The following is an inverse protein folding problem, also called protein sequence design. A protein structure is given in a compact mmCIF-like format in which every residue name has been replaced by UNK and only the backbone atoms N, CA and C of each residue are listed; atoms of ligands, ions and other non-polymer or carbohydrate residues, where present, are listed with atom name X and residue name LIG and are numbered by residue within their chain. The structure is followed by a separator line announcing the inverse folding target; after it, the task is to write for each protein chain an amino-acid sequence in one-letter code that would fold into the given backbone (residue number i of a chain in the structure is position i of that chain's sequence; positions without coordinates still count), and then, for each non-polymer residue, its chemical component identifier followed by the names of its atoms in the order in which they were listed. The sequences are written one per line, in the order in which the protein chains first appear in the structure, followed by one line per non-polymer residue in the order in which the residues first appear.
data_IF_216859561971
#
_entry.id   IF_216859561971
#
_cell.length_a   1.000
_cell.length_b   1.000
_cell.length_c   1.000
_cell.angle_alpha   90.00
_cell.angle_beta   90.00
_cell.angle_gamma   90.00
#
_symmetry.space_group_name_H-M   'P 1'
#
loop_
_entity.id
_entity.type
_entity.pdbx_description
1 polymer ?
#
# COMPACT_ATOMS: atom_id res chain seq x y z
N UNK A 1 -10.81 42.76 -8.94
CA UNK A 1 -9.67 43.05 -8.25
C UNK A 1 -9.87 44.57 -7.85
N UNK A 2 -8.78 45.45 -6.72
CA UNK A 2 -9.05 46.40 -6.21
C UNK A 2 -8.16 47.20 -7.05
N UNK A 3 -8.33 48.42 -7.23
CA UNK A 3 -7.98 49.27 -7.70
C UNK A 3 -6.27 50.00 -7.76
N UNK A 4 -5.56 49.45 -6.70
CA UNK A 4 -4.49 49.55 -6.49
C UNK A 4 -3.76 48.22 -6.19
N UNK A 5 -4.75 46.89 -7.15
CA UNK A 5 -3.84 45.79 -6.85
C UNK A 5 -3.09 45.61 -8.71
N UNK A 6 -1.98 45.54 -8.76
CA UNK A 6 -0.78 45.43 -9.31
C UNK A 6 -0.68 43.60 -9.88
N UNK A 7 -1.17 43.80 -11.11
CA UNK A 7 -0.65 42.29 -11.64
C UNK A 7 1.03 41.88 -11.51
N UNK A 8 1.49 40.74 -11.66
CA UNK A 8 2.56 40.55 -11.44
C UNK A 8 2.85 38.82 -11.26
N UNK A 9 4.05 38.67 -12.53
CA UNK A 9 5.25 37.10 -12.49
C UNK A 9 5.31 36.45 -10.40
N UNK A 10 5.27 37.53 -9.98
CA UNK A 10 5.84 36.56 -8.41
C UNK A 10 4.55 36.70 -7.34
N UNK A 11 3.73 37.15 -7.94
CA UNK A 11 2.21 37.11 -7.13
C UNK A 11 1.81 35.01 -6.87
N UNK A 12 2.39 34.86 -5.24
CA UNK A 12 2.10 33.42 -5.14
C UNK A 12 0.35 33.04 -4.86
N UNK A 13 -0.08 34.12 -4.33
CA UNK A 13 -1.60 33.91 -3.64
C UNK A 13 -1.74 35.28 -3.15
N UNK A 14 -3.59 35.38 -2.97
CA UNK A 14 -3.77 36.80 -2.85
C UNK A 14 -4.81 36.88 -1.52
N UNK A 15 -4.76 37.78 -0.74
CA UNK A 15 -6.10 37.94 0.50
C UNK A 15 -6.78 38.87 0.41
N UNK A 16 -7.96 39.05 0.72
CA UNK A 16 -9.15 40.02 1.08
C UNK A 16 -8.91 40.84 1.52
N UNK A 17 -9.26 41.81 0.81
CA UNK A 17 -8.99 43.52 1.33
C UNK A 17 -10.30 44.63 1.41
N UNK A 18 -10.38 45.75 0.34
CA UNK A 18 -11.29 46.25 0.45
C UNK A 18 -11.70 46.25 -0.68
N UNK A 19 -13.35 46.46 -1.16
CA UNK A 19 -14.12 46.24 -2.59
C UNK A 19 -15.35 46.42 -2.42
N UNK A 20 -16.03 47.71 -3.13
CA UNK A 20 -17.21 47.39 -3.23
C UNK A 20 -18.38 47.69 -2.64
N UNK A 21 -17.83 49.01 -1.77
CA UNK A 21 -18.04 49.85 -0.37
C UNK A 21 -17.53 48.62 0.82
N UNK A 22 -17.11 47.77 0.94
CA UNK A 22 -16.83 46.59 2.03
C UNK A 22 -15.52 46.98 2.25
N UNK A 23 -14.94 46.81 3.99
CA UNK A 23 -13.46 46.20 3.86
C UNK A 23 -13.25 45.42 5.19
N UNK A 24 -12.15 45.13 5.97
CA UNK A 24 -12.05 44.52 6.79
C UNK A 24 -12.19 45.28 8.17
N UNK A 25 -12.79 44.32 8.95
CA UNK A 25 -12.87 44.85 10.25
C UNK A 25 -12.09 44.33 11.00
N UNK A 26 -11.51 45.47 11.99
CA UNK A 26 -10.68 45.46 12.84
C UNK A 26 -10.64 46.24 14.09
N UNK A 27 -9.78 46.27 14.76
CA UNK A 27 -9.61 47.42 15.86
C UNK A 27 -9.30 48.59 15.37
N UNK A 28 -9.82 49.36 15.81
CA UNK A 28 -9.81 51.10 15.48
C UNK A 28 -9.14 52.20 16.92
N UNK A 29 -8.04 52.83 16.77
CA UNK A 29 -8.20 53.65 17.41
C UNK A 29 -9.00 54.43 18.67
N UNK A 30 -8.23 53.88 20.00
CA UNK A 30 -9.51 54.08 20.88
C UNK A 30 -9.77 55.34 21.21
N UNK A 31 -11.48 56.45 20.85
CA UNK A 31 -11.73 57.23 21.21
C UNK A 31 -11.50 57.85 22.44
N UNK A 32 -10.80 59.12 22.52
CA UNK A 32 -10.31 59.62 24.25
C UNK A 32 -11.49 60.10 24.39
N UNK A 33 -12.34 60.26 25.67
CA UNK A 33 -13.27 61.02 26.37
C UNK A 33 -12.89 61.90 26.68
N UNK A 34 -11.92 62.70 26.55
CA UNK A 34 -11.73 63.60 27.20
C UNK A 34 -10.96 65.13 26.03
N UNK A 35 -11.01 64.42 24.73
CA UNK A 35 -10.60 65.15 23.61
C UNK A 35 -11.75 65.22 22.77
N UNK A 36 -11.40 66.83 22.99
CA UNK A 36 -13.11 67.68 22.13
C UNK A 36 -12.51 67.25 20.59
N UNK A 37 -11.43 66.59 19.48
CA UNK A 37 -10.64 66.21 18.37
C UNK A 37 -11.16 65.60 17.87
N UNK A 38 -12.11 65.01 16.86
CA UNK A 38 -11.86 63.57 16.41
C UNK A 38 -10.74 63.25 16.26
N UNK A 39 -10.43 61.95 17.21
CA UNK A 39 -9.22 61.26 17.14
C UNK A 39 -9.19 60.49 15.80
N UNK A 40 -8.07 60.59 14.93
CA UNK A 40 -7.78 60.17 13.53
C UNK A 40 -7.95 58.74 13.54
N UNK A 41 -9.01 57.87 14.03
CA UNK A 41 -9.65 56.48 13.63
C UNK A 41 -9.92 56.55 12.32
N UNK A 42 -10.19 55.34 12.14
CA UNK A 42 -10.73 55.17 10.54
C UNK A 42 -12.49 55.19 10.98
N UNK A 43 -13.10 54.80 11.74
CA UNK A 43 -14.21 55.03 12.47
C UNK A 43 -14.23 55.39 13.65
N UNK A 44 -15.65 56.04 14.08
CA UNK A 44 -16.08 56.35 15.34
C UNK A 44 -15.81 54.98 16.31
N UNK A 45 -15.46 55.01 17.16
CA UNK A 45 -15.22 53.74 18.13
C UNK A 45 -13.80 53.10 18.11
N UNK A 46 -14.07 51.65 18.45
CA UNK A 46 -12.67 51.00 18.78
C UNK A 46 -12.20 49.82 17.93
N UNK A 47 -13.41 49.95 16.69
CA UNK A 47 -13.51 49.09 15.84
C UNK A 47 -13.50 49.83 14.39
N UNK A 48 -13.34 49.53 13.65
CA UNK A 48 -13.43 49.87 11.67
C UNK A 48 -14.04 48.47 11.02
N UNK A 49 -14.80 48.86 10.03
CA UNK A 49 -15.20 47.71 9.27
C UNK A 49 -14.86 48.40 7.69
N UNK A 50 -13.73 49.63 7.57
CA UNK A 50 -13.77 50.19 6.40
C UNK A 50 -11.99 49.98 6.19
N UNK A 51 -11.29 49.26 7.24
CA UNK A 51 -9.96 49.11 6.81
C UNK A 51 -9.58 48.40 5.47
N UNK A 52 -8.45 48.70 4.91
CA UNK A 52 -8.36 47.96 3.17
C UNK A 52 -7.05 48.76 2.60
N UNK A 53 -6.98 48.54 1.37
CA UNK A 53 -5.55 48.14 1.01
C UNK A 53 -4.81 46.74 1.44
N UNK A 54 -3.89 46.90 0.75
CA UNK A 54 -2.93 46.19 0.54
C UNK A 54 -1.96 45.67 2.20
N UNK A 55 -2.56 47.15 2.97
CA UNK A 55 -1.90 46.80 4.47
C UNK A 55 -2.98 46.09 5.13
N UNK A 56 -4.20 45.59 4.65
CA UNK A 56 -5.28 44.71 5.33
C UNK A 56 -4.92 43.61 4.81
N UNK A 57 -4.69 43.31 3.51
CA UNK A 57 -4.45 41.71 3.09
C UNK A 57 -3.46 41.12 3.92
N UNK A 58 -2.01 41.87 3.70
CA UNK A 58 -0.69 41.44 4.16
C UNK A 58 -0.86 40.24 5.61
N UNK A 59 -1.44 41.21 7.02
CA UNK A 59 -1.34 40.95 7.99
C UNK A 59 -2.75 39.73 7.96
N UNK A 60 -3.56 39.66 6.90
CA UNK A 60 -4.87 38.77 7.24
C UNK A 60 -3.78 37.20 7.00
N UNK A 61 -3.16 37.40 5.44
CA UNK A 61 -2.16 36.15 5.11
C UNK A 61 -1.39 35.58 6.01
N UNK A 62 -0.53 36.91 6.41
CA UNK A 62 0.21 36.66 8.04
C UNK A 62 -0.20 35.47 9.23
N UNK A 63 -1.87 36.03 9.36
CA UNK A 63 -3.21 35.24 10.19
C UNK A 63 -2.81 33.71 9.95
N UNK A 64 -2.70 33.69 8.64
CA UNK A 64 -3.08 32.62 8.33
C UNK A 64 -2.29 31.52 8.18
N UNK A 65 -1.00 32.10 7.63
CA UNK A 65 0.36 31.44 8.09
C UNK A 65 0.60 30.95 9.28
N UNK A 66 0.35 31.67 10.13
CA UNK A 66 0.50 31.36 11.49
C UNK A 66 -0.45 30.71 11.97
N UNK A 67 -1.81 30.79 11.69
CA UNK A 67 -2.56 29.26 11.88
C UNK A 67 -1.84 27.51 11.21
N UNK A 68 -1.09 27.82 10.32
CA UNK A 68 -0.60 26.71 9.42
C UNK A 68 0.43 26.41 10.43
N UNK A 69 1.53 26.88 10.44
CA UNK A 69 2.21 27.13 11.20
C UNK A 69 1.92 26.21 12.85
N UNK A 70 0.72 26.68 13.45
CA UNK A 70 0.39 26.47 14.65
C UNK A 70 -0.30 24.68 14.42
N UNK A 71 -0.78 24.38 13.52
CA UNK A 71 -1.22 22.93 13.12
C UNK A 71 0.08 22.14 13.01
N UNK A 72 1.27 22.40 12.19
CA UNK A 72 1.79 21.82 12.12
C UNK A 72 3.94 22.47 12.48
N UNK A 73 3.90 22.39 13.69
CA UNK A 73 5.55 23.52 13.98
C UNK A 73 6.48 22.65 13.01
N UNK A 74 6.46 21.60 12.30
CA UNK A 74 8.04 21.14 11.84
C UNK A 74 8.48 22.34 10.84
N UNK A 75 6.80 22.81 9.89
CA UNK A 75 6.97 23.27 8.78
C UNK A 75 8.08 24.38 8.36
N UNK A 76 9.26 23.85 7.32
CA UNK A 76 9.53 24.96 6.96
C UNK A 76 8.91 25.95 5.74
N UNK A 77 9.88 27.13 5.46
CA UNK A 77 9.20 28.61 4.97
C UNK A 77 8.85 27.78 3.55
N UNK A 78 8.92 26.63 3.10
CA UNK A 78 8.97 26.41 1.57
C UNK A 78 7.81 25.42 1.89
N UNK A 79 7.22 24.66 2.57
CA UNK A 79 6.44 23.67 2.94
C UNK A 79 4.97 25.17 3.05
N UNK A 80 5.28 25.59 3.54
CA UNK A 80 3.77 26.70 3.61
C UNK A 80 3.76 27.40 1.99
N UNK A 81 4.75 27.42 1.88
CA UNK A 81 4.41 27.89 0.24
C UNK A 81 3.53 26.85 -0.43
N UNK A 82 3.69 25.66 -0.58
CA UNK A 82 3.49 24.68 -1.24
C UNK A 82 2.11 24.09 -0.28
N UNK A 83 1.90 24.58 0.71
CA UNK A 83 0.29 24.29 1.07
C UNK A 83 -0.46 25.28 0.69
N UNK A 84 0.00 26.84 0.66
CA UNK A 84 -0.65 28.34 0.36
C UNK A 84 -0.89 27.84 -1.70
N UNK A 85 -0.46 27.16 -2.44
CA UNK A 85 -0.41 26.58 -3.33
C UNK A 85 -1.40 25.96 -3.52
N UNK A 86 -1.02 24.70 -2.95
CA UNK A 86 -2.26 23.76 -3.29
C UNK A 86 -3.61 23.85 -2.28
N UNK A 87 -4.29 24.72 -1.53
CA UNK A 87 -5.25 25.19 -0.58
C UNK A 87 -5.35 25.85 -1.31
N UNK A 88 -5.05 27.36 -2.03
CA UNK A 88 -5.81 28.21 -2.82
C UNK A 88 -7.12 28.04 -3.52
N UNK A 89 -8.23 29.11 -3.12
CA UNK A 89 -9.47 28.52 -3.78
C UNK A 89 -8.85 29.90 -5.40
N UNK A 90 -9.09 29.69 -6.50
CA UNK A 90 -9.75 30.21 -7.09
C UNK A 90 -10.98 31.48 -7.22
N UNK A 91 -10.43 32.83 -7.10
CA UNK A 91 -11.22 34.09 -7.05
C UNK A 91 -11.47 34.59 -8.32
N UNK A 92 -13.02 34.81 -8.56
CA UNK A 92 -13.23 35.52 -9.86
C UNK A 92 -13.42 35.01 -11.22
N UNK A 93 -14.21 33.51 -10.52
CA UNK A 93 -13.61 32.52 -11.99
C UNK A 93 -14.32 32.78 -13.13
N UNK A 94 -14.67 34.23 -13.43
CA UNK A 94 -14.59 34.44 -14.73
C UNK A 94 -13.64 35.28 -15.60
N UNK A 95 -12.89 35.67 -15.19
CA UNK A 95 -11.67 36.57 -15.12
C UNK A 95 -10.89 35.92 -16.30
N UNK A 96 -10.76 36.25 -17.25
CA UNK A 96 -9.94 36.03 -18.39
C UNK A 96 -8.26 35.90 -18.51
N UNK A 97 -7.81 36.53 -17.24
CA UNK A 97 -6.23 35.88 -16.90
C UNK A 97 -5.80 34.76 -16.22
N UNK A 98 -7.21 33.72 -15.77
CA UNK A 98 -6.60 32.76 -15.44
C UNK A 98 -6.11 31.41 -16.80
N UNK A 99 -5.28 30.86 -16.54
CA UNK A 99 -4.74 29.85 -17.01
C UNK A 99 -4.28 28.55 -16.16
N UNK A 100 -4.06 27.42 -16.86
CA UNK A 100 -3.64 26.48 -16.39
C UNK A 100 -1.96 26.25 -16.64
N UNK A 101 -0.94 25.84 -15.99
CA UNK A 101 0.04 25.88 -15.83
C UNK A 101 0.29 24.61 -16.54
N UNK A 102 1.34 24.01 -16.92
CA UNK A 102 1.86 22.63 -17.53
C UNK A 102 1.76 21.46 -16.10
N UNK A 103 1.67 21.82 -15.11
CA UNK A 103 1.14 20.87 -13.75
C UNK A 103 -0.20 20.87 -13.28
N UNK A 104 -0.61 21.56 -13.94
CA UNK A 104 -2.26 21.40 -14.16
C UNK A 104 -2.72 22.59 -12.50
N UNK A 105 -2.22 23.85 -12.59
CA UNK A 105 -2.30 24.64 -11.44
C UNK A 105 -3.12 25.43 -12.18
N UNK A 106 -4.49 26.48 -11.72
CA UNK A 106 -4.92 27.13 -12.25
C UNK A 106 -3.91 28.41 -11.28
N UNK A 107 -3.68 29.23 -12.56
CA UNK A 107 -3.10 30.87 -12.15
C UNK A 107 -2.45 31.83 -13.02
N UNK A 108 -2.77 32.74 -12.08
CA UNK A 108 -2.90 34.11 -12.52
C UNK A 108 -1.97 34.75 -12.47
N UNK A 109 -1.63 36.16 -13.70
CA UNK A 109 -1.07 37.28 -13.32
C UNK A 109 -1.64 38.36 -12.22
N UNK A 110 -2.72 37.98 -12.08
CA UNK A 110 -3.67 38.77 -11.38
C UNK A 110 -3.67 38.66 -9.92
N UNK A 111 -4.13 37.32 -9.79
CA UNK A 111 -4.42 36.39 -8.66
C UNK A 111 -3.71 35.36 -7.63
N UNK A 112 -2.34 35.11 -8.76
CA UNK A 112 -1.71 33.97 -8.46
C UNK A 112 -2.40 32.82 -8.74
N UNK A 113 -1.85 31.82 -7.65
CA UNK A 113 -2.59 30.57 -7.55
C UNK A 113 -4.12 30.42 -6.92
N UNK A 114 -4.45 31.92 -6.22
CA UNK A 114 -5.89 31.74 -5.80
C UNK A 114 -5.64 32.67 -4.57
N UNK A 115 -6.94 32.76 -4.27
CA UNK A 115 -7.39 33.18 -2.99
C UNK A 115 -7.22 32.52 -1.63
N UNK A 116 -6.22 32.55 -0.93
CA UNK A 116 -6.33 31.87 0.64
C UNK A 116 -7.45 31.65 0.99
N UNK A 117 -7.32 30.11 1.34
CA UNK A 117 -8.15 29.67 2.22
C UNK A 117 -7.88 28.86 3.73
N UNK A 118 -8.19 29.48 4.64
CA UNK A 118 -7.33 29.27 5.64
C UNK A 118 -7.59 27.72 6.41
N UNK A 119 -8.93 26.79 6.08
CA UNK A 119 -9.28 26.00 6.35
C UNK A 119 -8.53 24.88 5.61
N UNK A 120 -8.64 25.15 4.46
CA UNK A 120 -7.96 24.04 3.46
C UNK A 120 -6.76 23.87 4.34
N UNK A 121 -5.91 25.29 4.12
CA UNK A 121 -4.57 25.06 4.28
C UNK A 121 -4.21 24.56 5.94
N UNK A 122 -4.99 24.50 6.80
CA UNK A 122 -4.62 24.58 8.55
C UNK A 122 -5.12 23.01 7.89
N UNK A 123 -6.17 22.11 7.20
CA UNK A 123 -6.05 20.69 7.27
C UNK A 123 -5.32 20.05 6.49
N UNK A 124 -4.55 20.97 5.36
CA UNK A 124 -3.43 20.40 4.91
C UNK A 124 -2.36 20.22 5.38
N UNK A 125 -1.75 21.24 5.93
CA UNK A 125 -0.74 20.96 7.01
C UNK A 125 -0.65 20.46 8.22
N UNK A 126 -2.00 20.07 8.86
CA UNK A 126 -1.73 18.39 10.03
C UNK A 126 -1.26 17.42 9.50
N UNK A 127 -0.98 16.91 8.28
CA UNK A 127 -1.02 15.68 7.85
C UNK A 127 0.50 15.94 6.36
N UNK A 128 0.86 17.09 6.60
CA UNK A 128 1.88 17.55 5.81
C UNK A 128 3.65 16.93 5.62
N UNK A 129 3.69 16.38 4.65
CA UNK A 129 5.24 15.92 4.52
C UNK A 129 6.06 17.46 3.88
N UNK A 130 7.05 17.39 4.95
CA UNK A 130 8.01 18.64 3.99
C UNK A 130 8.80 18.08 3.25
N UNK A 131 8.89 19.09 2.30
CA UNK A 131 9.52 18.70 0.88
C UNK A 131 10.50 18.58 0.57
N UNK A 132 11.61 18.10 -0.10
CA UNK A 132 13.03 17.57 -0.15
C UNK A 132 13.75 19.06 -0.20
N UNK A 133 14.95 19.07 -0.10
CA UNK A 133 15.71 20.28 -0.32
C UNK A 133 15.90 21.09 -1.59
N UNK A 134 15.89 22.19 -0.87
CA UNK A 134 15.83 23.27 -2.63
C UNK A 134 16.97 22.68 -3.38
N UNK A 135 16.89 22.77 -4.36
CA UNK A 135 17.87 22.74 -5.72
C UNK A 135 17.59 24.18 -6.33
N UNK A 136 19.06 24.58 -6.80
CA UNK A 136 19.31 25.78 -7.38
C UNK A 136 20.19 25.14 -8.63
N UNK A 137 19.60 25.58 -9.97
CA UNK A 137 20.61 25.27 -11.09
C UNK A 137 20.36 26.64 -11.87
N UNK A 138 21.23 26.92 -12.49
CA UNK A 138 21.96 28.28 -13.12
C UNK A 138 22.58 28.14 -14.42
N UNK A 139 21.46 28.74 -15.20
CA UNK A 139 21.78 28.75 -16.49
C UNK A 139 22.25 29.89 -17.55
N UNK A 140 23.61 30.39 -18.00
CA UNK A 140 24.04 31.25 -18.51
C UNK A 140 25.02 31.96 -17.26
N UNK A 141 25.63 32.88 -17.51
CA UNK A 141 25.12 34.06 -18.50
C UNK A 141 25.35 33.89 -19.61
N UNK A 142 24.14 34.05 -20.80
CA UNK A 142 24.62 34.79 -22.49
C UNK A 142 24.52 35.69 -22.51
N UNK A 143 25.56 36.17 -23.43
CA UNK A 143 25.82 37.12 -24.10
C UNK A 143 25.47 37.61 -25.41
N UNK A 144 24.17 37.61 -26.14
CA UNK A 144 23.77 37.64 -27.47
C UNK A 144 24.52 39.44 -28.07
N UNK A 145 24.04 40.17 -27.07
CA UNK A 145 24.76 41.39 -27.84
C UNK A 145 23.16 41.77 -28.89
N UNK A 146 22.03 41.13 -28.68
CA UNK A 146 21.08 41.41 -29.69
C UNK A 146 20.70 42.52 -29.90
N UNK A 147 20.52 43.51 -31.11
CA UNK A 147 19.77 44.76 -31.02
C UNK A 147 18.03 44.40 -30.88
N UNK A 148 17.28 44.65 -29.80
CA UNK A 148 16.01 45.23 -29.77
C UNK A 148 15.06 45.64 -30.96
N UNK A 149 14.37 45.05 -31.83
CA UNK A 149 13.66 46.15 -32.69
C UNK A 149 13.27 47.02 -32.28
N UNK A 150 12.57 47.76 -32.17
CA UNK A 150 12.01 48.76 -32.11
C UNK A 150 10.42 48.80 -33.14
N UNK A 151 9.08 48.76 -31.83
CA UNK A 151 7.98 49.33 -32.81
C UNK A 151 7.38 47.74 -33.40
N UNK A 152 8.07 46.66 -32.65
CA UNK A 152 7.88 45.79 -33.15
C UNK A 152 6.47 45.29 -32.93
N UNK A 153 5.39 44.29 -33.35
CA UNK A 153 4.56 43.27 -32.67
C UNK A 153 5.18 41.32 -32.54
N UNK A 154 6.35 41.66 -33.33
CA UNK A 154 7.32 40.41 -33.49
C UNK A 154 8.08 40.22 -32.37
N UNK A 155 8.01 38.93 -31.38
CA UNK A 155 9.17 39.02 -30.27
C UNK A 155 10.15 38.29 -30.81
N UNK A 156 11.44 39.09 -30.08
CA UNK A 156 13.23 38.59 -30.59
C UNK A 156 12.80 37.30 -28.48
N UNK A 157 13.58 35.86 -29.59
CA UNK A 157 13.61 35.01 -29.10
C UNK A 157 14.88 34.53 -28.33
N UNK A 158 15.15 33.83 -27.39
CA UNK A 158 16.26 33.27 -26.87
C UNK A 158 16.11 31.89 -25.70
N UNK A 159 16.21 30.79 -26.86
CA UNK A 159 16.42 29.84 -25.94
C UNK A 159 17.51 29.09 -25.62
N UNK A 160 17.21 28.26 -23.98
CA UNK A 160 18.08 27.54 -23.60
C UNK A 160 17.34 26.35 -23.41
N UNK A 161 18.32 25.45 -23.46
CA UNK A 161 17.79 23.73 -23.40
C UNK A 161 18.35 23.29 -21.73
N UNK A 162 17.55 23.25 -21.16
CA UNK A 162 17.56 22.44 -19.88
C UNK A 162 17.80 21.23 -20.08
N UNK A 163 18.24 20.62 -19.78
CA UNK A 163 18.73 18.90 -19.48
C UNK A 163 18.28 18.04 -17.88
N UNK A 164 18.34 19.01 -16.91
CA UNK A 164 18.19 18.91 -15.68
C UNK A 164 16.93 18.54 -15.56
N UNK A 165 16.24 17.82 -14.83
CA UNK A 165 14.95 17.73 -14.54
C UNK A 165 14.36 17.31 -13.39
N UNK A 166 14.13 19.00 -12.69
CA UNK A 166 13.51 19.12 -11.25
C UNK A 166 11.99 19.91 -11.09
N UNK A 167 11.08 19.74 -10.45
CA UNK A 167 10.13 20.33 -9.73
C UNK A 167 10.09 21.81 -9.51
N UNK A 168 9.82 22.85 -10.31
CA UNK A 168 9.85 24.25 -10.00
C UNK A 168 8.90 24.74 -8.70
N UNK A 169 10.04 25.68 -8.16
CA UNK A 169 9.05 26.42 -6.98
C UNK A 169 9.12 27.67 -7.65
N UNK A 170 9.96 28.63 -8.44
CA UNK A 170 10.22 29.64 -8.79
C UNK A 170 11.54 29.89 -9.88
N UNK A 171 11.40 30.81 -10.59
CA UNK A 171 12.32 31.20 -11.81
C UNK A 171 12.88 32.30 -11.72
N UNK A 172 14.52 32.62 -11.45
CA UNK A 172 15.01 34.27 -11.15
C UNK A 172 15.14 34.58 -12.95
N UNK A 173 15.24 35.23 -13.43
CA UNK A 173 15.91 36.21 -14.97
C UNK A 173 16.32 37.28 -14.64
N UNK A 174 17.81 37.06 -14.82
CA UNK A 174 18.65 38.04 -14.73
C UNK A 174 18.99 38.59 -15.72
N UNK A 175 18.31 40.10 -16.41
CA UNK A 175 18.69 40.71 -17.68
C UNK A 175 19.46 41.78 -17.63
N UNK A 176 20.43 42.16 -18.62
CA UNK A 176 21.12 43.48 -18.92
C UNK A 176 20.44 44.46 -19.72
N UNK A 177 19.80 45.02 -20.19
CA UNK A 177 19.20 45.28 -21.37
C UNK A 177 19.40 46.88 -20.79
N UNK A 178 20.47 47.63 -21.90
CA UNK A 178 20.26 48.95 -22.63
C UNK A 178 19.28 49.52 -23.39
N UNK A 179 18.83 50.45 -22.77
CA UNK A 179 17.42 51.00 -23.20
C UNK A 179 16.97 52.08 -22.90
N UNK A 180 16.42 54.00 -23.64
CA UNK A 180 16.35 54.64 -23.04
C UNK A 180 14.80 54.68 -22.14
N UNK A 181 14.29 53.80 -22.45
CA UNK A 181 12.79 54.04 -21.99
C UNK A 181 12.54 52.40 -21.46
N UNK A 182 13.12 51.64 -20.22
CA UNK A 182 12.69 50.36 -19.92
C UNK A 182 11.01 50.26 -20.10
N UNK A 183 10.25 51.06 -19.80
CA UNK A 183 8.35 50.62 -19.61
C UNK A 183 8.06 50.36 -20.98
N UNK A 184 8.86 50.53 -22.34
CA UNK A 184 8.24 50.38 -23.13
C UNK A 184 8.91 48.88 -23.80
N UNK A 185 9.39 48.17 -23.32
CA UNK A 185 9.72 46.43 -23.36
C UNK A 185 8.34 45.42 -22.43
N UNK A 186 8.75 44.77 -23.49
CA UNK A 186 7.69 43.70 -22.74
C UNK A 186 8.53 42.39 -22.54
N UNK A 187 8.96 41.64 -21.40
CA UNK A 187 9.24 40.52 -21.29
C UNK A 187 8.73 39.31 -20.79
N UNK A 188 8.99 38.22 -21.36
CA UNK A 188 7.99 37.28 -20.68
C UNK A 188 9.48 36.08 -21.23
N UNK A 189 9.11 34.94 -20.03
CA UNK A 189 8.96 33.70 -19.72
C UNK A 189 8.85 32.48 -20.80
N UNK A 190 8.93 31.83 -21.34
CA UNK A 190 7.77 30.66 -21.96
C UNK A 190 8.46 29.31 -21.18
N UNK A 191 8.05 28.49 -21.20
CA UNK A 191 8.32 26.85 -20.66
C UNK A 191 8.51 25.97 -21.83
N UNK A 192 8.76 25.29 -21.76
CA UNK A 192 8.61 24.26 -22.72
C UNK A 192 7.52 23.77 -23.37
N UNK A 193 6.87 23.70 -22.73
CA UNK A 193 5.18 23.00 -22.99
C UNK A 193 4.36 24.85 -23.27
N UNK A 194 4.63 25.58 -22.89
CA UNK A 194 3.96 27.27 -23.65
C UNK A 194 3.40 27.81 -22.63
N UNK A 195 3.44 27.43 -21.51
CA UNK A 195 2.94 28.26 -20.02
C UNK A 195 3.74 29.85 -20.04
N UNK A 196 3.17 30.97 -20.17
CA UNK A 196 3.72 31.84 -20.34
C UNK A 196 3.71 32.89 -18.81
N UNK A 197 4.81 33.41 -18.36
CA UNK A 197 5.40 34.15 -17.36
C UNK A 197 6.10 35.66 -18.02
N UNK A 198 4.46 36.35 -17.69
CA UNK A 198 5.00 38.22 -18.09
C UNK A 198 5.90 38.62 -17.01
N UNK A 199 7.16 38.58 -17.54
CA UNK A 199 7.76 39.20 -16.37
C UNK A 199 8.15 41.03 -16.29
N UNK A 200 7.76 41.25 -17.67
CA UNK A 200 7.62 42.87 -17.75
C UNK A 200 6.49 43.05 -18.52
N UNK A 201 5.31 44.00 -18.42
CA UNK A 201 4.58 44.62 -19.74
C UNK A 201 4.79 45.86 -19.59
N UNK A 202 4.31 46.45 -20.74
CA UNK A 202 4.42 47.96 -21.14
C UNK A 202 3.55 48.76 -20.47
N UNK A 203 4.53 49.76 -19.69
CA UNK A 203 4.01 50.49 -18.95
C UNK A 203 4.54 52.18 -18.79
N UNK A 204 4.35 52.52 -17.98
CA UNK A 204 4.49 54.05 -17.47
C UNK A 204 5.79 54.81 -16.51
N UNK A 205 6.59 53.68 -17.48
CA UNK A 205 8.12 53.72 -16.51
C UNK A 205 8.95 54.52 -17.56
N UNK A 206 9.66 55.93 -17.49
CA UNK A 206 10.37 56.67 -18.47
C UNK A 206 11.85 56.52 -17.49
N UNK A 207 12.19 55.07 -16.79
CA UNK A 207 13.38 54.78 -16.64
C UNK A 207 14.54 54.02 -17.34
N UNK A 208 15.73 54.27 -17.52
CA UNK A 208 16.52 53.67 -18.46
C UNK A 208 16.69 52.28 -18.24
N UNK A 209 17.22 51.59 -19.03
CA UNK A 209 18.51 50.37 -18.72
C UNK A 209 17.06 49.41 -17.32
N UNK A 210 17.75 48.11 -17.97
CA UNK A 210 17.49 47.02 -17.17
C UNK A 210 19.12 46.38 -16.73
N UNK A 211 18.92 47.23 -15.49
CA UNK A 211 21.24 46.90 -15.44
C UNK A 211 21.27 45.58 -14.40
N UNK A 212 21.59 44.74 -14.94
CA UNK A 212 21.63 42.93 -14.00
C UNK A 212 20.32 43.06 -13.31
N UNK A 213 18.91 43.43 -13.89
CA UNK A 213 17.57 43.42 -13.31
C UNK A 213 17.56 41.84 -12.86
N UNK A 214 16.65 41.74 -12.01
CA UNK A 214 16.79 40.29 -11.33
C UNK A 214 14.52 40.21 -11.61
N UNK A 215 14.26 39.71 -12.02
CA UNK A 215 12.98 39.42 -12.52
C UNK A 215 12.52 38.08 -11.69
N UNK A 216 11.40 37.94 -11.22
CA UNK A 216 11.41 36.83 -10.40
C UNK A 216 9.94 35.71 -10.92
N UNK A 217 9.11 35.02 -10.62
CA UNK A 217 7.83 34.44 -11.40
C UNK A 217 7.85 33.03 -10.44
N UNK A 218 6.83 32.79 -10.03
CA UNK A 218 6.29 31.58 -9.87
C UNK A 218 4.99 30.85 -10.34
N UNK A 219 5.01 31.45 -11.50
CA UNK A 219 4.13 30.91 -12.54
C UNK A 219 3.99 29.39 -13.08
N UNK A 220 5.68 29.00 -13.25
CA UNK A 220 5.82 27.77 -13.48
C UNK A 220 6.12 26.42 -12.08
N UNK A 221 5.11 27.23 -11.20
CA UNK A 221 5.01 25.92 -9.82
C UNK A 221 4.75 24.54 -10.32
N UNK A 222 5.29 23.80 -9.70
CA UNK A 222 5.44 22.16 -10.07
C UNK A 222 5.47 21.62 -11.33
N UNK A 223 6.13 22.45 -12.42
CA UNK A 223 6.04 22.48 -13.62
C UNK A 223 7.41 21.55 -13.82
N UNK A 224 7.39 21.02 -14.44
CA UNK A 224 9.00 20.04 -15.34
C UNK A 224 10.34 21.37 -15.65
N UNK A 225 11.34 21.41 -15.66
CA UNK A 225 12.43 21.99 -15.85
C UNK A 225 13.28 21.36 -17.26
N UNK A 226 12.71 20.30 -17.40
CA UNK A 226 12.99 19.52 -18.91
C UNK A 226 12.66 20.01 -20.18
N UNK A 227 13.55 20.77 -20.78
CA UNK A 227 13.31 21.13 -22.48
C UNK A 227 14.00 22.43 -22.52
N UNK A 228 13.21 22.92 -23.68
CA UNK A 228 13.40 24.51 -24.47
C UNK A 228 13.11 25.75 -23.83
N UNK A 229 13.50 26.29 -22.71
CA UNK A 229 12.92 27.30 -22.51
C UNK A 229 13.09 28.78 -23.11
N UNK A 230 12.09 29.85 -23.16
CA UNK A 230 12.09 31.07 -24.09
C UNK A 230 12.14 32.47 -23.10
N UNK A 231 13.28 33.21 -23.48
CA UNK A 231 13.24 34.48 -22.86
C UNK A 231 12.65 35.33 -24.46
N UNK A 232 11.38 35.81 -24.71
CA UNK A 232 11.04 36.22 -25.34
C UNK A 232 10.88 37.73 -24.97
N UNK A 233 11.55 39.15 -25.62
CA UNK A 233 11.74 40.19 -25.96
C UNK A 233 11.35 41.04 -26.37
N UNK A 234 10.33 42.51 -26.57
CA UNK A 234 9.83 43.01 -27.61
C UNK A 234 9.83 44.30 -27.25
N UNK A 235 10.18 45.50 -28.23
CA UNK A 235 9.91 46.59 -28.13
C UNK A 235 8.15 47.22 -28.45
N UNK A 236 7.67 47.77 -28.00
CA UNK A 236 6.12 47.99 -28.10
C UNK A 236 6.32 49.10 -28.77
N UNK A 237 6.98 50.55 -28.56
CA UNK A 237 7.07 51.53 -28.45
C UNK A 237 7.91 52.54 -30.06
N UNK A 238 7.43 53.50 -30.81
CA UNK A 238 8.22 53.94 -31.53
C UNK A 238 9.39 54.92 -31.58
N UNK A 239 10.68 54.71 -31.67
CA UNK A 239 11.47 56.00 -31.55
C UNK A 239 12.96 55.42 -31.26
N UNK A 240 13.68 54.33 -29.74
CA UNK A 240 14.50 53.75 -29.68
C UNK A 240 15.04 52.25 -29.73
N UNK A 241 15.86 52.15 -30.15
CA UNK A 241 15.79 50.43 -29.87
C UNK A 241 17.01 50.22 -28.82
N UNK A 242 16.64 49.47 -27.92
CA UNK A 242 17.29 48.63 -26.81
C UNK A 242 18.62 47.22 -27.60
N UNK A 243 19.57 47.23 -26.49
CA UNK A 243 20.14 46.22 -26.56
C UNK A 243 20.36 45.05 -25.29
N UNK A 244 19.87 43.82 -25.78
CA UNK A 244 20.17 42.68 -24.87
C UNK A 244 21.36 42.34 -24.72
N UNK A 245 22.14 42.84 -23.79
CA UNK A 245 23.53 42.54 -23.28
C UNK A 245 24.17 41.21 -23.11
N UNK A 246 23.19 40.81 -21.51
CA UNK A 246 23.48 39.62 -21.41
C UNK A 246 22.18 38.90 -20.96
N UNK A 247 21.44 37.75 -20.41
CA UNK A 247 20.71 37.17 -19.82
C UNK A 247 20.87 35.54 -18.96
N UNK A 248 20.47 35.58 -17.60
CA UNK A 248 20.72 34.43 -16.96
C UNK A 248 19.29 34.30 -16.67
N UNK A 249 19.17 32.99 -16.16
CA UNK A 249 17.83 31.47 -15.75
C UNK A 249 18.85 31.60 -14.60
N UNK A 250 17.93 31.51 -13.33
CA UNK A 250 18.57 30.79 -11.85
C UNK A 250 16.50 29.97 -11.23
N UNK A 251 16.72 28.61 -11.85
CA UNK A 251 15.46 28.14 -11.13
C UNK A 251 15.73 27.38 -10.03
N UNK A 252 14.57 27.58 -8.99
CA UNK A 252 14.61 26.90 -7.90
C UNK A 252 13.56 25.97 -7.96
N UNK A 253 13.60 24.66 -7.41
CA UNK A 253 12.86 23.92 -7.05
C UNK A 253 13.39 22.21 -5.94
N UNK A 254 12.53 21.41 -6.87
CA UNK A 254 12.92 20.30 -5.88
C UNK A 254 13.23 18.95 -6.97
N UNK A 255 13.58 17.54 -6.61
CA UNK A 255 13.81 16.80 -7.62
C UNK A 255 12.16 16.23 -7.65
N UNK A 256 12.28 16.14 -9.08
CA UNK A 256 11.03 15.56 -9.56
C UNK A 256 10.95 14.01 -9.02
N UNK A 257 10.77 14.04 -7.85
CA UNK A 257 10.16 12.14 -7.69
C UNK A 257 8.53 12.06 -8.16
N UNK A 258 9.03 11.14 -9.13
CA UNK A 258 8.26 10.71 -10.40
C UNK A 258 7.99 9.57 -9.84
N UNK A 259 6.28 9.47 -9.72
CA UNK A 259 5.70 7.71 -9.43
C UNK A 259 4.49 7.90 -10.26
N UNK A 260 5.02 6.94 -11.03
CA UNK A 260 4.10 6.63 -12.22
C UNK A 260 2.86 6.22 -12.56
N UNK A 261 2.51 5.36 -11.06
CA UNK A 261 1.32 4.54 -10.85
C UNK A 261 0.49 4.82 -9.90
N UNK A 262 1.42 6.10 -8.55
CA UNK A 262 0.43 6.85 -7.87
C UNK A 262 0.74 5.40 -6.52
N UNK A 263 1.21 4.79 -6.16
CA UNK A 263 1.63 3.79 -5.20
C UNK A 263 2.15 4.54 -4.19
N UNK A 264 2.74 5.13 -3.94
CA UNK A 264 3.58 5.85 -2.96
C UNK A 264 5.11 5.74 -3.15
N UNK A 265 5.90 4.83 -4.05
CA UNK A 265 7.30 4.72 -3.68
C UNK A 265 7.44 5.67 -5.43
N UNK A 266 8.67 6.10 -5.59
CA UNK A 266 9.08 6.76 -6.56
C UNK A 266 9.44 5.84 -7.71
N UNK A 267 10.00 6.30 -8.83
CA UNK A 267 10.44 5.39 -10.41
C UNK A 267 11.52 5.05 -10.03
N UNK A 268 12.36 6.12 -9.08
CA UNK A 268 13.73 5.96 -9.04
C UNK A 268 13.87 4.91 -8.02
N UNK A 269 13.51 4.68 -6.89
CA UNK A 269 13.63 4.15 -5.55
C UNK A 269 12.72 3.06 -5.72
N UNK A 270 12.01 2.61 -6.90
CA UNK A 270 11.49 1.37 -7.70
C UNK A 270 12.45 0.79 -8.28
N UNK A 271 13.37 1.58 -9.09
CA UNK A 271 14.04 0.79 -10.09
C UNK A 271 15.13 0.75 -9.31
N UNK A 272 15.97 1.29 -8.64
CA UNK A 272 17.04 1.37 -7.68
C UNK A 272 17.49 0.78 -6.59
N UNK A 273 16.23 0.89 -5.54
CA UNK A 273 16.31 0.42 -4.54
C UNK A 273 15.56 -1.15 -4.29
N UNK A 274 14.27 -0.70 -4.68
CA UNK A 274 13.70 -2.10 -4.29
C UNK A 274 12.92 -3.29 -5.64
N UNK A 275 13.29 -2.57 -6.78
CA UNK A 275 13.25 -4.01 -7.83
C UNK A 275 12.22 -4.04 -8.17
N UNK A 276 11.19 -3.40 -7.83
CA UNK A 276 9.58 -2.97 -8.49
C UNK A 276 9.32 -2.72 -10.00
N UNK A 277 8.23 -2.60 -10.76
CA UNK A 277 8.06 -1.52 -11.97
C UNK A 277 7.22 -0.48 -11.63
N UNK A 278 8.16 0.80 -11.90
CA UNK A 278 7.47 2.20 -11.88
C UNK A 278 6.02 2.64 -12.41
N UNK A 279 5.70 1.28 -13.21
CA UNK A 279 4.46 1.31 -14.25
C UNK A 279 3.12 0.47 -13.24
N UNK A 280 3.49 0.02 -12.41
CA UNK A 280 2.26 -1.23 -11.74
C UNK A 280 2.67 -1.42 -10.16
N UNK A 281 1.78 -0.20 -9.99
CA UNK A 281 1.07 -0.47 -8.30
C UNK A 281 1.45 -1.43 -7.57
N UNK A 282 1.44 -2.93 -8.22
CA UNK A 282 1.36 -4.12 -7.35
C UNK A 282 2.23 -5.01 -8.28
N UNK A 283 3.77 -4.91 -8.07
CA UNK A 283 4.48 -5.08 -9.68
C UNK A 283 4.32 -7.10 -9.63
N UNK A 284 3.82 -8.18 -8.43
CA UNK A 284 4.18 -9.38 -8.42
C UNK A 284 2.58 -9.60 -8.62
N UNK A 285 2.07 -8.66 -8.32
CA UNK A 285 0.21 -9.36 -8.62
C UNK A 285 -0.15 -9.90 -8.31
N UNK A 286 -0.15 -10.07 -6.71
CA UNK A 286 -0.74 -10.59 -5.51
C UNK A 286 -2.15 -10.43 -4.90
N UNK A 287 -2.10 -8.72 -5.30
CA UNK A 287 -3.43 -7.68 -4.35
C UNK A 287 -2.98 -6.81 -3.45
N UNK A 288 -1.97 -6.55 -2.94
CA UNK A 288 -1.32 -5.86 -2.24
C UNK A 288 -0.04 -5.07 -2.93
N UNK A 289 -0.26 -3.59 -2.91
CA UNK A 289 0.80 -2.78 -3.53
C UNK A 289 2.05 -2.90 -2.89
N UNK A 290 3.10 -2.69 -3.64
CA UNK A 290 3.99 -2.35 -3.29
C UNK A 290 4.53 -1.14 -2.47
N UNK A 291 3.88 -0.51 -1.97
CA UNK A 291 4.45 0.77 -0.93
C UNK A 291 3.87 -0.28 0.81
N UNK A 292 2.69 -0.94 0.50
CA UNK A 292 2.03 -1.40 1.76
C UNK A 292 2.91 -2.82 1.94
N UNK A 293 3.38 -3.60 0.92
CA UNK A 293 4.41 -4.64 1.10
C UNK A 293 5.43 -4.30 1.41
N UNK A 294 6.12 -3.32 1.19
CA UNK A 294 7.84 -2.23 1.98
C UNK A 294 7.51 -1.85 3.28
N UNK A 295 6.47 -0.99 3.46
CA UNK A 295 6.33 -0.33 4.69
C UNK A 295 5.48 -0.83 5.54
N UNK A 296 4.39 -1.40 4.99
CA UNK A 296 3.02 -1.75 6.26
C UNK A 296 3.41 -3.75 6.54
N UNK A 297 3.56 -4.44 5.40
CA UNK A 297 3.62 -5.92 5.72
C UNK A 297 5.04 -6.08 5.70
N UNK A 298 5.92 -5.34 5.39
CA UNK A 298 7.46 -5.87 4.97
C UNK A 298 7.33 -6.99 4.45
N UNK A 299 6.80 -7.86 3.36
CA UNK A 299 6.74 -8.21 2.43
C UNK A 299 7.55 -7.97 1.45
N UNK A 300 7.63 -9.30 0.17
CA UNK A 300 8.67 -8.78 -0.85
C UNK A 300 7.99 -8.30 -1.85
N UNK A 301 7.40 -7.21 -2.56
CA UNK A 301 7.05 -6.71 -3.37
C UNK A 301 7.13 -6.87 -4.68
N UNK A 302 8.09 -7.92 -5.00
CA UNK A 302 8.61 -8.65 -6.52
C UNK A 302 8.24 -10.14 -6.55
N UNK A 303 7.32 -10.41 -5.13
CA UNK A 303 7.31 -12.06 -5.01
C UNK A 303 5.57 -12.16 -4.56
N UNK A 304 4.67 -12.55 -5.09
CA UNK A 304 3.74 -12.99 -4.71
C UNK A 304 3.42 -13.99 -3.11
N UNK A 305 4.19 -14.82 -2.62
CA UNK A 305 3.93 -15.58 -1.82
C UNK A 305 6.15 -15.58 -1.15
N UNK A 306 5.83 -14.89 -0.24
CA UNK A 306 7.36 -13.91 0.41
C UNK A 306 8.14 -15.60 0.74
N UNK A 307 7.50 -16.21 1.47
CA UNK A 307 8.35 -17.07 2.56
C UNK A 307 8.28 -18.57 1.68
N UNK A 308 7.31 -18.31 0.62
CA UNK A 308 7.20 -19.75 -0.27
C UNK A 308 6.74 -20.84 0.38
N UNK A 309 5.23 -20.94 1.21
CA UNK A 309 4.54 -21.91 1.53
C UNK A 309 3.88 -22.34 0.77
N UNK A 310 3.21 -21.97 0.00
CA UNK A 310 2.48 -21.89 -1.32
C UNK A 310 0.67 -21.05 -0.86
N UNK A 311 0.83 -20.32 0.02
CA UNK A 311 -0.17 -19.05 0.28
C UNK A 311 0.62 -17.81 -0.68
N UNK A 312 -0.46 -17.09 -1.01
CA UNK A 312 0.14 -15.65 -1.44
C UNK A 312 0.21 -14.81 -0.11
N UNK A 313 0.66 -13.49 -0.14
CA UNK A 313 0.95 -12.90 0.79
C UNK A 313 -0.43 -12.14 1.50
N UNK A 314 -1.16 -12.07 0.56
CA UNK A 314 -2.39 -10.92 0.70
C UNK A 314 -3.53 -12.10 0.86
N UNK A 315 -3.71 -13.28 0.44
CA UNK A 315 -4.59 -14.41 1.10
C UNK A 315 -3.89 -14.31 2.80
N UNK A 316 -2.83 -14.54 2.96
CA UNK A 316 -2.42 -15.20 4.25
C UNK A 316 -2.86 -13.13 5.09
N UNK A 317 -2.33 -12.53 4.72
CA UNK A 317 -3.09 -10.94 5.72
C UNK A 317 -4.69 -11.33 5.51
N UNK A 318 -5.00 -11.41 4.77
CA UNK A 318 -6.80 -11.21 4.59
C UNK A 318 -7.47 -12.27 4.83
N UNK A 319 -7.19 -13.15 3.99
CA UNK A 319 -7.68 -14.61 4.97
C UNK A 319 -7.85 -15.12 5.69
N UNK A 320 -6.47 -16.26 5.52
CA UNK A 320 -5.96 -16.29 6.89
C UNK A 320 -5.42 -16.19 8.53
N UNK A 321 -5.11 -14.87 8.60
CA UNK A 321 -4.33 -14.21 9.29
C UNK A 321 -3.18 -14.30 9.40
N UNK A 322 -2.50 -15.45 8.70
CA UNK A 322 -1.20 -15.92 9.01
C UNK A 322 -0.08 -14.75 8.86
N UNK A 323 1.35 -15.30 9.33
CA UNK A 323 2.18 -14.19 9.21
C UNK A 323 3.20 -14.36 7.17
N UNK A 324 3.15 -13.56 6.36
CA UNK A 324 3.44 -13.64 4.83
C UNK A 324 5.15 -14.02 4.95
N UNK A 325 5.76 -13.78 6.30
CA UNK A 325 7.15 -13.82 6.19
C UNK A 325 7.47 -14.99 7.09
N UNK A 326 6.40 -15.95 7.50
CA UNK A 326 7.04 -17.02 7.94
C UNK A 326 6.50 -18.46 7.45
N UNK A 327 6.97 -19.31 6.72
CA UNK A 327 6.27 -19.99 6.82
C UNK A 327 5.46 -21.13 7.18
N UNK A 328 5.32 -21.25 8.36
CA UNK A 328 4.76 -22.35 10.01
C UNK A 328 4.65 -20.96 11.23
N UNK A 329 3.07 -20.50 10.94
CA UNK A 329 2.72 -19.45 11.80
C UNK A 329 2.98 -19.73 13.24
N UNK A 330 2.34 -20.74 13.72
CA UNK A 330 2.48 -21.43 14.79
C UNK A 330 3.47 -22.22 15.66
N UNK A 331 4.35 -22.20 14.94
CA UNK A 331 5.73 -22.94 14.53
C UNK A 331 5.13 -24.93 15.06
N UNK A 332 4.60 -25.30 14.64
CA UNK A 332 4.33 -27.07 14.67
C UNK A 332 5.21 -27.66 13.76
N UNK A 333 5.60 -27.08 12.47
CA UNK A 333 6.05 -28.29 11.70
C UNK A 333 5.41 -27.94 10.20
N UNK A 334 4.47 -28.01 10.72
CA UNK A 334 3.54 -27.97 9.00
C UNK A 334 3.68 -26.78 8.71
N UNK A 335 3.34 -26.20 6.90
CA UNK A 335 3.62 -24.95 6.63
C UNK A 335 2.13 -24.43 6.86
N UNK A 336 1.66 -23.47 7.05
CA UNK A 336 0.81 -22.65 6.94
C UNK A 336 -0.06 -23.29 5.59
N UNK A 337 0.38 -23.03 4.64
CA UNK A 337 0.02 -23.21 2.97
C UNK A 337 -0.08 -24.80 3.05
N UNK A 338 0.36 -25.30 3.58
CA UNK A 338 0.01 -27.33 3.72
C UNK A 338 -0.74 -27.75 4.52
N UNK A 339 -1.11 -27.14 5.56
CA UNK A 339 -2.65 -26.83 6.34
C UNK A 339 -3.45 -26.98 5.67
N UNK A 340 -3.63 -25.48 5.01
CA UNK A 340 -5.24 -25.07 4.34
C UNK A 340 -5.47 -26.07 3.26
N UNK A 341 -4.11 -26.08 2.43
CA UNK A 341 -4.55 -26.89 0.74
C UNK A 341 -4.39 -28.54 1.13
N UNK A 342 -3.49 -29.04 2.35
CA UNK A 342 -3.37 -30.29 2.10
C UNK A 342 -3.93 -31.06 3.59
N UNK A 343 -4.10 -30.52 4.57
CA UNK A 343 -4.52 -31.16 5.86
C UNK A 343 -6.15 -30.75 6.47
N UNK A 344 -6.16 -29.34 5.81
CA UNK A 344 -7.46 -28.56 6.33
C UNK A 344 -7.25 -28.62 7.48
N UNK A 345 -6.57 -28.19 8.39
CA UNK A 345 -5.81 -27.76 9.93
C UNK A 345 -5.92 -26.30 9.83
N UNK A 346 -5.67 -25.98 10.85
CA UNK A 346 -6.02 -24.39 11.14
C UNK A 346 -4.14 -24.06 11.32
N UNK A 347 -3.66 -23.32 10.73
CA UNK A 347 -2.32 -22.82 10.45
C UNK A 347 -2.13 -21.88 11.89
N UNK A 348 -3.22 -21.64 12.88
CA UNK A 348 -2.92 -20.59 13.72
C UNK A 348 -2.81 -21.14 15.68
N UNK A 349 -3.24 -22.81 15.01
CA UNK A 349 -3.18 -23.46 16.21
C UNK A 349 -1.98 -24.62 16.17
N UNK A 350 -1.47 -24.90 16.88
CA UNK A 350 -0.34 -25.68 16.95
C UNK A 350 -0.94 -27.25 16.96
N UNK A 351 -0.73 -28.05 15.53
CA UNK A 351 -1.01 -29.42 15.77
C UNK A 351 -0.10 -30.47 16.44
N UNK A 352 -0.38 -31.01 17.16
CA UNK A 352 0.99 -31.85 17.57
C UNK A 352 1.25 -33.42 17.24
N UNK A 353 2.05 -33.84 17.23
CA UNK A 353 2.35 -34.95 16.52
C UNK A 353 3.36 -35.59 18.02
N UNK A 354 2.27 -36.27 19.00
CA UNK A 354 2.82 -36.77 20.22
C UNK A 354 3.83 -37.98 19.94
N UNK A 355 3.64 -38.65 19.23
CA UNK A 355 4.30 -39.99 18.68
C UNK A 355 5.59 -39.99 17.71
N UNK A 356 5.66 -39.22 16.87
CA UNK A 356 6.48 -38.64 16.33
C UNK A 356 6.55 -39.35 14.52
N UNK A 357 5.24 -40.10 14.24
CA UNK A 357 5.24 -40.88 12.86
C UNK A 357 5.11 -39.76 11.93
N UNK A 358 4.55 -38.72 11.75
CA UNK A 358 3.71 -37.79 10.50
C UNK A 358 2.64 -37.85 10.48
N UNK A 359 1.51 -38.10 11.55
CA UNK A 359 0.23 -38.15 11.78
C UNK A 359 -0.11 -37.10 12.83
N UNK A 360 -1.12 -35.81 12.85
CA UNK A 360 -1.11 -35.19 13.34
C UNK A 360 -2.31 -35.78 14.33
N UNK A 361 -2.72 -34.93 15.13
CA UNK A 361 -4.20 -34.94 16.15
C UNK A 361 -5.11 -35.17 15.58
N UNK A 362 -5.37 -34.25 14.62
CA UNK A 362 -6.71 -34.00 13.68
C UNK A 362 -7.23 -35.51 12.70
N UNK A 363 -5.35 -35.84 12.20
CA UNK A 363 -5.75 -37.21 11.00
C UNK A 363 -5.32 -38.91 12.15
N UNK A 364 -5.09 -38.54 12.94
CA UNK A 364 -4.05 -39.75 13.79
C UNK A 364 -5.47 -40.46 14.66
N UNK A 365 -5.82 -40.94 14.90
CA UNK A 365 -6.94 -42.43 15.88
C UNK A 365 -6.00 -42.22 17.16
N UNK A 366 -5.08 -42.29 16.84
CA UNK A 366 -4.10 -42.85 18.62
C UNK A 366 -2.42 -41.92 18.32
N UNK A 367 -2.86 -40.29 18.36
CA UNK A 367 -1.46 -39.58 18.41
C UNK A 367 -0.61 -40.10 19.66
N UNK A 368 -0.85 -41.24 20.60
CA UNK A 368 0.03 -41.68 21.28
C UNK A 368 0.88 -43.46 21.12
N UNK A 369 0.66 -43.74 19.76
CA UNK A 369 1.12 -44.98 19.52
C UNK A 369 1.77 -44.62 17.99
N UNK A 370 2.77 -44.25 17.57
CA UNK A 370 3.04 -44.90 16.38
C UNK A 370 3.01 -45.61 15.16
N UNK A 371 2.92 -46.72 15.97
CA UNK A 371 1.65 -47.84 14.95
C UNK A 371 0.05 -48.03 14.95
N UNK A 372 0.23 -46.54 15.12
CA UNK A 372 -1.75 -46.72 14.65
C UNK A 372 -1.84 -45.10 14.05
N UNK A 373 -2.00 -45.29 12.79
CA UNK A 373 -2.01 -44.20 11.83
C UNK A 373 -2.70 -44.51 10.43
N UNK A 374 -3.06 -43.66 9.53
CA UNK A 374 -3.87 -43.78 8.17
C UNK A 374 -2.82 -44.96 7.34
N UNK A 375 -1.31 -44.62 7.60
CA UNK A 375 -0.51 -45.16 7.08
C UNK A 375 0.21 -46.39 7.15
N UNK A 376 -0.66 -47.02 8.16
CA UNK A 376 -0.36 -48.41 8.50
C UNK A 376 -1.20 -49.64 7.95
N UNK A 377 -1.25 -50.94 7.79
CA UNK A 377 -2.01 -51.94 7.48
C UNK A 377 -2.26 -52.16 8.95
N UNK A 378 -3.93 -52.88 8.85
CA UNK A 378 -4.26 -53.72 10.03
C UNK A 378 -4.15 -54.78 10.40
N UNK A 379 -4.07 -55.14 11.94
CA UNK A 379 -3.55 -55.85 12.10
C UNK A 379 -4.81 -56.63 13.18
N UNK A 380 -5.04 -58.31 13.33
CA UNK A 380 -6.26 -58.87 13.72
C UNK A 380 -5.93 -58.30 15.87
N UNK A 381 -6.06 -57.41 16.29
CA UNK A 381 -5.87 -57.21 17.71
C UNK A 381 -7.01 -55.86 18.06
N UNK A 382 -7.68 -55.75 17.67
CA UNK A 382 -8.87 -54.96 17.94
C UNK A 382 -9.09 -53.36 18.17
N UNK A 383 -7.76 -53.19 17.64
CA UNK A 383 -8.01 -51.70 17.35
C UNK A 383 -8.11 -51.71 15.69
N UNK A 384 -8.41 -49.85 15.04
CA UNK A 384 -8.75 -49.69 14.06
C UNK A 384 -7.36 -48.90 13.73
N UNK A 385 -5.99 -49.66 13.49
CA UNK A 385 -5.21 -49.42 13.16
C UNK A 385 -4.64 -48.76 12.24
N UNK A 386 -5.53 -48.44 11.01
CA UNK A 386 -5.64 -47.74 9.72
C UNK A 386 -6.27 -46.22 10.29
N UNK A 387 -7.15 -46.00 10.87
CA UNK A 387 -7.99 -44.83 11.43
C UNK A 387 -8.85 -44.63 10.32
N UNK A 388 -9.71 -45.32 9.34
CA UNK A 388 -10.35 -45.81 8.21
C UNK A 388 -11.80 -45.64 8.89
N UNK A 389 -12.21 -46.10 10.34
CA UNK A 389 -13.21 -46.47 10.72
C UNK A 389 -13.74 -47.76 11.28
N UNK A 390 -13.21 -48.68 10.55
CA UNK A 390 -13.56 -49.95 10.66
C UNK A 390 -12.50 -50.86 11.50
N UNK A 391 -12.67 -51.64 12.30
CA UNK A 391 -11.75 -52.30 13.32
C UNK A 391 -11.84 -54.11 12.98
N UNK A 392 -9.97 -54.25 12.37
CA UNK A 392 -9.62 -55.62 12.27
C UNK A 392 -10.16 -55.95 10.58
N UNK A 393 -10.84 -54.85 9.82
CA UNK A 393 -10.91 -55.44 8.23
C UNK A 393 -10.01 -56.60 7.31
N UNK A 394 -10.38 -56.60 6.67
CA UNK A 394 -10.09 -57.52 5.82
C UNK A 394 -9.63 -59.04 6.28
N UNK A 395 -9.42 -59.25 7.27
CA UNK A 395 -9.51 -60.56 8.12
C UNK A 395 -10.91 -61.55 7.82
N UNK A 396 -12.26 -61.12 7.35
CA UNK A 396 -13.00 -61.94 7.23
C UNK A 396 -13.24 -62.84 6.27
N UNK A 397 -11.91 -62.98 5.55
CA UNK A 397 -11.99 -63.78 4.36
C UNK A 397 -10.76 -64.69 4.34
N UNK A 398 -9.58 -64.27 5.73
CA UNK A 398 -8.48 -65.17 5.74
C UNK A 398 -8.87 -66.19 6.55
N UNK A 399 -8.56 -66.94 6.82
CA UNK A 399 -8.59 -68.41 7.40
C UNK A 399 -7.03 -68.93 7.63
N UNK A 400 -6.38 -68.80 8.56
CA UNK A 400 -4.93 -69.11 8.72
C UNK A 400 -4.57 -70.57 8.89
N UNK A 401 -5.36 -70.94 10.01
CA UNK A 401 -5.01 -71.94 10.20
C UNK A 401 -5.68 -73.01 9.58
N UNK A 402 -6.52 -72.67 8.91
CA UNK A 402 -7.76 -73.89 7.59
C UNK A 402 -8.58 -74.67 8.70
N UNK A 403 -9.02 -74.46 9.62
CA UNK A 403 -10.02 -75.03 10.77
C UNK A 403 -11.46 -74.59 9.88
N UNK A 404 -11.44 -73.66 9.14
CA UNK A 404 -12.83 -73.37 8.46
C UNK A 404 -14.26 -72.60 9.01
N UNK A 405 -13.10 -71.78 9.76
CA UNK A 405 -13.28 -70.31 10.86
C UNK A 405 -12.36 -69.72 9.86
N UNK A 406 -13.48 -67.93 10.31
CA UNK A 406 -12.56 -66.94 9.72
C UNK A 406 -11.71 -66.08 10.53
N UNK A 407 -10.54 -65.75 10.63
CA UNK A 407 -9.43 -65.29 11.33
C UNK A 407 -10.36 -63.96 12.22
N UNK A 408 -11.44 -63.42 11.64
CA UNK A 408 -12.03 -61.97 12.05
C UNK A 408 -13.13 -62.24 13.39
N UNK A 409 -14.10 -63.62 13.22
CA UNK A 409 -15.18 -64.58 13.45
C UNK A 409 -14.22 -65.11 14.80
N UNK A 410 -12.95 -66.07 14.38
CA UNK A 410 -12.44 -66.24 15.93
C UNK A 410 -11.72 -65.56 17.12
N UNK A 411 -11.61 -65.01 16.34
CA UNK A 411 -10.98 -63.52 17.51
C UNK A 411 -12.44 -62.59 17.93
N UNK A 412 -12.66 -61.82 17.34
CA UNK A 412 -14.09 -61.18 17.98
C UNK A 412 -15.18 -62.16 18.59
N UNK A 413 -15.68 -63.19 18.29
CA UNK A 413 -16.78 -63.93 18.26
C UNK A 413 -16.66 -65.00 19.35
N UNK A 414 -15.67 -65.37 18.45
CA UNK A 414 -15.46 -66.86 19.61
C UNK A 414 -14.24 -66.85 20.38
N UNK A 415 -13.68 -65.94 20.72
CA UNK A 415 -12.15 -65.95 21.35
C UNK A 415 -11.26 -67.21 21.39
N UNK A 416 -11.49 -67.63 20.07
CA UNK A 416 -10.36 -68.44 19.13
C UNK A 416 -8.95 -68.33 18.95
N UNK A 417 -7.82 -68.91 19.14
CA UNK A 417 -6.93 -68.12 18.78
C UNK A 417 -6.24 -68.74 17.03
N UNK A 418 -7.24 -67.51 16.75
CA UNK A 418 -7.03 -67.99 14.69
C UNK A 418 -5.71 -68.11 14.17
N UNK A 419 -4.75 -68.52 15.11
CA UNK A 419 -3.14 -69.57 14.15
C UNK A 419 -3.29 -70.84 14.75
N UNK A 420 -4.28 -71.51 15.67
CA UNK A 420 -4.28 -72.84 15.86
C UNK A 420 -5.83 -73.42 15.78
N UNK A 421 -5.60 -74.24 15.02
CA UNK A 421 -7.09 -74.56 14.60
C UNK A 421 -7.64 -75.69 15.46
N UNK A 422 -7.21 -75.77 17.19
CA UNK A 422 -7.96 -76.45 17.91
C UNK A 422 -7.41 -75.66 18.90
N UNK A 423 -8.03 -74.70 19.47
CA UNK A 423 -8.04 -73.91 20.60
C UNK A 423 -7.31 -74.39 22.06
N UNK A 424 -7.78 -75.56 22.48
CA UNK A 424 -8.40 -76.42 23.32
C UNK A 424 -7.35 -77.17 23.32
N UNK A 425 -6.72 -78.03 22.53
CA UNK A 425 -6.19 -79.26 22.53
C UNK A 425 -7.05 -80.22 22.62
N UNK A 426 -8.45 -80.38 22.43
CA UNK A 426 -9.39 -81.67 22.77
C UNK A 426 -9.10 -82.65 21.18
N UNK A 427 -8.23 -82.30 20.07
CA UNK A 427 -8.58 -82.75 18.82
C UNK A 427 -9.81 -82.73 17.99
N UNK A 428 -10.21 -82.17 18.20
CA UNK A 428 -11.67 -81.43 17.60
C UNK A 428 -11.27 -80.04 16.89
N UNK A 429 -10.95 -79.32 15.68
CA UNK A 429 -11.29 -77.95 15.28
C UNK A 429 -11.94 -77.15 15.40
N UNK A 430 -11.50 -75.53 15.94
CA UNK A 430 -12.42 -74.54 15.95
C UNK A 430 -13.52 -74.93 15.70
N UNK A 431 -13.11 -74.55 13.96
CA UNK A 431 -14.57 -74.56 12.94
C UNK A 431 -15.26 -75.33 13.24
N UNK A 432 -14.99 -76.62 13.27
CA UNK A 432 -15.97 -78.31 13.16
C UNK A 432 -16.75 -77.82 14.56
N UNK A 433 -15.90 -77.58 16.07
CA UNK A 433 -17.05 -77.24 16.88
C UNK A 433 -18.22 -76.50 16.75
N UNK A 434 -17.82 -75.19 16.56
CA UNK A 434 -18.51 -73.86 15.77
C UNK A 434 -19.59 -74.33 14.83
N UNK A 435 -19.47 -74.88 14.13
CA UNK A 435 -20.02 -75.16 12.72
C UNK A 435 -21.23 -76.19 12.41
N UNK A 436 -20.77 -77.53 13.07
CA UNK A 436 -20.89 -78.73 13.07
C UNK A 436 -21.55 -78.90 14.31
N UNK A 437 -20.85 -78.71 15.22
CA UNK A 437 -20.98 -79.65 16.64
C UNK A 437 -21.75 -78.58 18.30
N UNK A 438 -21.96 -76.98 17.41
CA UNK A 438 -21.77 -76.45 18.93
C UNK A 438 -23.74 -76.92 19.21
N UNK A 439 -24.37 -77.03 18.20
CA UNK A 439 -26.21 -77.48 18.96
C UNK A 439 -25.82 -78.46 19.30
N UNK A 440 -24.77 -79.54 19.88
CA UNK A 440 -24.39 -80.81 20.78
C UNK A 440 -23.42 -80.43 21.83
N UNK A 441 -22.88 -79.39 21.72
CA UNK A 441 -22.44 -78.40 23.19
C UNK A 441 -20.89 -78.99 23.22
N UNK A 442 -20.12 -78.69 21.79
CA UNK A 442 -19.01 -77.99 21.77
C UNK A 442 -19.02 -76.83 21.92
N UNK A 443 -17.52 -76.62 22.63
CA UNK A 443 -17.15 -75.18 22.57
C UNK A 443 -16.15 -74.99 22.69
N UNK A 444 -15.13 -74.50 21.78
CA UNK A 444 -13.89 -74.68 21.22
C UNK A 444 -12.59 -73.85 22.18
N UNK A 445 -13.12 -73.92 23.06
CA UNK A 445 -12.51 -73.07 24.16
C UNK A 445 -13.09 -73.93 25.48
N UNK A 446 -13.41 -75.37 25.14
CA UNK A 446 -13.43 -76.39 26.76
C UNK A 446 -13.59 -77.28 26.11
N UNK A 447 -12.20 -78.07 26.51
CA UNK A 447 -11.47 -79.18 26.21
C UNK A 447 -12.62 -80.43 26.49
N UNK A 448 -13.08 -81.38 25.31
CA UNK A 448 -14.25 -82.05 25.27
C UNK A 448 -13.53 -83.67 25.24
N UNK A 449 -13.80 -84.01 26.16
CA UNK A 449 -13.31 -85.85 26.73
C UNK A 449 -14.00 -86.54 25.55
N UNK A 450 -12.61 -87.17 25.43
CA UNK A 450 -13.02 -89.03 24.24
C UNK A 450 -12.53 -90.16 25.65
N UNK A 451 -13.68 -90.04 26.14
CA UNK A 451 -12.64 -90.91 27.34
C UNK A 451 -12.61 -92.43 27.02
N UNK A 452 -12.87 -92.79 25.95
CA UNK A 452 -13.04 -94.21 25.68
C UNK A 452 -11.40 -94.61 24.37
N UNK A 453 -11.40 -93.22 23.62
CA UNK A 453 -10.04 -93.45 22.67
C UNK A 453 -10.95 -93.43 21.37
N UNK A 454 -11.99 -93.97 21.37
CA UNK A 454 -12.84 -94.43 19.84
C UNK A 454 -13.02 -93.28 18.95
N UNK A 455 -12.61 -91.90 18.99
CA UNK A 455 -13.50 -90.84 18.41
C UNK A 455 -14.78 -90.21 18.00
N UNK A 456 -15.45 -90.82 19.28
CA UNK A 456 -16.77 -90.16 19.40
C UNK A 456 -16.81 -89.22 20.41
N UNK A 457 -16.91 -87.95 20.87
CA UNK A 457 -16.50 -87.35 21.45
C UNK A 457 -17.84 -87.51 22.96
N UNK A 458 -18.25 -87.12 23.65
CA UNK A 458 -19.05 -87.40 25.24
C UNK A 458 -20.24 -87.10 24.77
N UNK A 459 -20.37 -85.97 23.65
CA UNK A 459 -21.92 -85.49 23.41
C UNK A 459 -22.25 -85.99 22.48
N UNK A 460 -21.74 -86.79 21.44
CA UNK A 460 -22.04 -88.06 20.20
C UNK A 460 -22.24 -89.45 20.90
N UNK A 461 -21.18 -89.93 21.71
CA UNK A 461 -21.18 -91.06 22.16
C UNK A 461 -22.18 -91.32 23.16
N UNK A 462 -22.94 -92.80 22.80
CA UNK A 462 -23.79 -93.34 23.85
C UNK A 462 -23.74 -94.01 25.31
N UNK A 463 -22.17 -93.90 25.13
CA UNK A 463 -21.34 -94.43 26.37
C UNK A 463 -19.87 -94.05 26.48
N UNK A 464 -19.83 -93.24 26.64
CA UNK A 464 -18.34 -92.84 25.95
C UNK A 464 -17.03 -93.27 27.48
N UNK A 465 -17.56 -94.28 28.12
CA UNK A 465 -16.72 -95.28 29.30
C UNK A 465 -16.58 -96.79 27.90
N UNK A 466 -16.87 -96.74 26.87
CA UNK A 466 -16.46 -97.94 26.33
C UNK A 466 -16.61 -98.18 24.46
N UNK A 467 -15.40 -97.87 24.11
CA UNK A 467 -14.68 -98.13 22.70
C UNK A 467 -15.89 -98.82 22.09
N UNK A 468 -16.74 -99.52 22.47
CA UNK A 468 -17.97 -101.09 21.51
C UNK A 468 -18.92 -100.11 21.32
N UNK A 469 -19.13 -99.05 21.90
CA UNK A 469 -20.59 -98.75 22.03
C UNK A 469 -20.93 -97.25 21.16
N UNK A 470 -19.94 -97.35 20.37
CA UNK A 470 -20.08 -95.60 19.10
C UNK A 470 -21.47 -95.86 18.35
N UNK A 471 -21.56 -94.30 18.46
CA UNK A 471 -22.89 -94.29 17.20
C UNK A 471 -22.93 -94.76 15.83
N UNK A 472 -21.35 -95.20 15.41
CA UNK A 472 -21.47 -96.44 13.99
C UNK A 472 -21.52 -97.96 14.38
N UNK A 473 -21.24 -98.97 15.42
CA UNK A 473 -21.22 -99.42 16.19
C UNK A 473 -22.27 -100.41 15.88
N UNK A 474 -22.45 -101.70 15.56
CA UNK A 474 -24.29 -102.31 15.82
C UNK A 474 -24.05 -102.93 17.20
N UNK A 475 -25.77 -102.96 17.41
CA UNK A 475 -25.81 -102.79 18.98
C UNK A 475 -25.44 -104.39 19.36
#
# INVERSE_FOLDING_TARGET
QSYYSEPGASILVTAHSNGDGEGITTTDIHDDPDTTSDDAGYANGNVTNTFGGTSSATPLAAGVIALILDANENLTWRDVQHILVNSARMNDPNDSSWEINDAGHDVSHKYGFGAIDAGAAVSLAENWTNVDEELNLTFGPYSPSFTIPTSTNSWSEFDVQITDDISLESIDVVVDIDHSNRGDLDIVLQSPNGTESWLAEEHNDGGNDYSNWMFNTVHHWDESSLGTWKLKIRDTTSGTSGTLNSWQMIIHGMNIDLDYDDDGISNENETLVWGTDPYNSDTDSDGINDYDEIFVYFTNATMADTDLDGLSDSVEISVHQTNPNNEDTDLDGLSDGAEINLWQSNPLIFDADEDSDLYYHFNDCNDQDAEINPGKPEKLNGFDDNCDDYIDEGFNFTDRDNDGLKDWPEYHIHNTDYRDADTDDDGLDDGSEVNLYSDLGADPLIFDEDFDGDTWYWFEDCDDDNILRSPGLPE
#
